data_IF_030530214254
#
_entry.id   IF_030530214254
#
_cell.length_a   1.000
_cell.length_b   1.000
_cell.length_c   1.000
_cell.angle_alpha   90.00
_cell.angle_beta   90.00
_cell.angle_gamma   90.00
#
_symmetry.space_group_name_H-M   'P 1'
#
loop_
_entity.id
_entity.type
_entity.pdbx_description
1 polymer ?
#
# COMPACT_ATOMS: atom_id res chain seq x y z
N UNK A 1 29.51 71.90 20.39
CA UNK A 1 29.25 71.49 22.06
C UNK A 1 28.01 70.91 22.10
N UNK A 2 27.90 69.09 22.39
CA UNK A 2 27.05 69.10 23.36
C UNK A 2 26.80 67.49 23.63
N UNK A 3 27.37 67.00 24.66
CA UNK A 3 27.81 66.35 25.73
C UNK A 3 26.74 64.86 25.51
N UNK A 4 26.66 63.49 26.00
CA UNK A 4 25.81 62.50 26.37
C UNK A 4 25.53 63.62 27.71
N UNK A 5 24.50 62.49 28.27
CA UNK A 5 24.53 60.97 28.88
C UNK A 5 23.04 60.81 29.35
N UNK A 6 22.47 59.57 29.57
CA UNK A 6 21.75 59.05 30.77
C UNK A 6 19.89 58.39 30.23
N UNK A 7 19.75 57.46 30.65
CA UNK A 7 19.67 55.78 31.22
C UNK A 7 18.37 56.42 32.33
N UNK A 8 17.27 55.09 31.73
CA UNK A 8 16.34 54.57 32.82
C UNK A 8 15.62 53.15 31.83
N UNK A 9 15.95 52.10 31.77
CA UNK A 9 15.63 51.03 33.33
C UNK A 9 14.00 50.52 33.50
N UNK A 10 13.90 49.44 32.74
CA UNK A 10 13.19 47.99 32.94
C UNK A 10 11.48 48.32 32.81
N UNK A 11 10.29 47.54 32.43
CA UNK A 11 10.37 46.20 32.86
C UNK A 11 9.02 45.66 32.22
N UNK A 12 8.93 44.30 31.78
CA UNK A 12 7.94 43.44 32.89
C UNK A 12 7.59 42.17 31.72
N UNK A 13 8.71 41.14 32.10
CA UNK A 13 7.37 39.57 31.81
C UNK A 13 6.64 39.23 30.96
N UNK A 14 7.50 37.82 30.02
CA UNK A 14 7.07 36.70 29.97
C UNK A 14 6.82 35.90 30.47
N UNK A 15 6.42 35.21 30.62
CA UNK A 15 5.97 33.89 31.60
C UNK A 15 6.57 32.56 30.87
N UNK A 16 7.34 32.21 30.84
CA UNK A 16 8.08 30.89 30.94
C UNK A 16 7.35 29.56 31.48
N UNK A 17 5.72 29.29 31.05
CA UNK A 17 5.33 28.11 31.67
C UNK A 17 6.28 26.95 31.33
N UNK A 18 6.37 26.50 32.37
CA UNK A 18 6.60 25.06 32.57
C UNK A 18 5.82 23.93 32.59
N UNK A 19 5.63 23.12 31.17
CA UNK A 19 4.51 22.02 31.53
C UNK A 19 5.73 20.83 31.76
N UNK A 20 5.37 20.65 32.74
CA UNK A 20 6.36 19.17 33.18
C UNK A 20 5.12 18.24 33.28
N UNK A 21 4.79 17.69 32.13
CA UNK A 21 3.95 16.16 32.48
C UNK A 21 5.08 14.95 32.79
N UNK A 22 4.38 14.65 33.90
CA UNK A 22 4.86 13.08 34.51
C UNK A 22 2.97 12.52 34.25
N UNK A 23 3.27 11.39 33.76
CA UNK A 23 2.65 9.91 34.02
C UNK A 23 1.20 9.92 33.17
N UNK A 24 1.39 8.82 32.96
CA UNK A 24 0.20 8.20 32.22
C UNK A 24 0.75 6.86 31.39
N UNK A 25 0.72 5.68 31.91
CA UNK A 25 0.57 4.26 31.42
C UNK A 25 -0.53 4.46 30.30
N UNK A 26 -0.70 3.45 29.72
CA UNK A 26 -1.97 2.30 28.39
C UNK A 26 -2.51 3.21 27.54
N UNK A 27 -1.52 3.03 27.05
CA UNK A 27 -2.31 3.70 25.33
C UNK A 27 -2.62 2.57 24.04
N UNK A 28 -1.47 1.15 23.62
CA UNK A 28 -1.06 0.75 22.13
C UNK A 28 -2.32 0.52 21.89
N UNK A 29 -3.61 -0.09 22.25
CA UNK A 29 -4.23 -0.50 21.73
C UNK A 29 -5.43 -0.10 20.67
N UNK A 30 -5.74 1.17 20.35
CA UNK A 30 -6.53 1.76 19.70
C UNK A 30 -6.43 2.09 18.03
N UNK A 31 -4.62 1.54 17.89
CA UNK A 31 -4.34 2.05 15.82
C UNK A 31 -4.68 0.00 15.35
N UNK A 32 -5.28 -0.73 16.33
CA UNK A 32 -4.95 -2.02 15.53
C UNK A 32 -6.12 -2.66 15.58
N UNK A 33 -7.72 -1.64 15.79
CA UNK A 33 -9.16 -2.17 15.76
C UNK A 33 -9.12 -1.18 14.62
N UNK A 34 -9.20 0.34 13.93
CA UNK A 34 -9.69 0.70 13.11
C UNK A 34 -8.98 0.21 11.86
N UNK A 35 -7.48 0.17 11.91
CA UNK A 35 -6.39 -0.42 10.64
C UNK A 35 -7.46 -1.44 10.38
N UNK A 36 -7.57 -3.12 10.97
CA UNK A 36 -8.48 -4.14 10.72
C UNK A 36 -9.94 -3.76 9.93
N UNK A 37 -10.30 -2.71 10.33
CA UNK A 37 -11.73 -2.82 10.32
C UNK A 37 -11.78 -2.55 9.01
N UNK A 38 -10.44 -1.38 8.33
CA UNK A 38 -10.65 -0.95 7.08
C UNK A 38 -10.06 -1.93 6.15
N UNK A 39 -8.78 -2.94 6.49
CA UNK A 39 -8.27 -4.03 6.09
C UNK A 39 -9.13 -5.04 5.55
N UNK A 40 -9.99 -5.10 6.22
CA UNK A 40 -10.95 -6.40 5.98
C UNK A 40 -12.09 -5.95 5.24
N UNK A 41 -13.04 -4.66 5.29
CA UNK A 41 -13.42 -4.00 4.46
C UNK A 41 -13.25 -3.96 3.27
N UNK A 42 -12.03 -3.68 2.66
CA UNK A 42 -10.97 -3.31 1.30
C UNK A 42 -10.56 -4.93 0.90
N UNK A 43 -10.43 -5.83 1.49
CA UNK A 43 -10.50 -6.75 0.95
C UNK A 43 -12.04 -7.90 0.75
N UNK A 44 -12.48 -7.37 1.55
CA UNK A 44 -13.73 -8.18 0.95
C UNK A 44 -14.29 -7.60 -0.32
N UNK A 45 -14.53 -6.04 -0.15
CA UNK A 45 -14.38 -5.57 -1.39
C UNK A 45 -13.66 -6.13 -2.52
N UNK A 46 -12.99 -6.05 -2.67
CA UNK A 46 -12.13 -6.18 -3.82
C UNK A 46 -12.04 -7.88 -3.82
N UNK A 47 -12.40 -8.79 -2.67
CA UNK A 47 -12.88 -10.06 -3.56
C UNK A 47 -14.35 -10.46 -3.80
N UNK A 48 -15.30 -9.36 -3.05
CA UNK A 48 -16.46 -9.83 -4.07
C UNK A 48 -16.30 -8.82 -5.70
N UNK A 49 -15.72 -7.90 -5.77
CA UNK A 49 -15.79 -7.74 -7.35
C UNK A 49 -14.58 -8.74 -7.86
N UNK A 50 -14.00 -9.54 -7.20
CA UNK A 50 -13.03 -10.79 -8.17
C UNK A 50 -14.08 -11.45 -8.67
N UNK A 51 -15.49 -12.07 -7.71
CA UNK A 51 -16.04 -13.04 -7.79
C UNK A 51 -17.31 -12.42 -8.77
N UNK A 52 -17.84 -11.32 -8.70
CA UNK A 52 -18.51 -10.76 -9.56
C UNK A 52 -18.11 -10.55 -11.21
N UNK A 53 -16.82 -10.20 -11.06
CA UNK A 53 -16.35 -10.40 -12.76
C UNK A 53 -15.62 -11.75 -12.97
N UNK A 54 -15.81 -12.75 -12.21
CA UNK A 54 -15.60 -14.47 -12.34
C UNK A 54 -14.28 -14.45 -12.88
N UNK A 55 -12.87 -13.84 -12.20
CA UNK A 55 -11.78 -13.43 -12.33
C UNK A 55 -10.75 -14.78 -12.66
N UNK A 56 -10.68 -15.51 -11.64
CA UNK A 56 -10.44 -16.73 -11.63
C UNK A 56 -10.92 -17.99 -13.24
N UNK A 57 -11.91 -17.33 -13.76
CA UNK A 57 -12.70 -18.08 -14.88
C UNK A 57 -12.25 -17.33 -16.16
N UNK A 58 -11.34 -15.74 -16.23
CA UNK A 58 -11.74 -15.02 -17.24
C UNK A 58 -10.81 -15.77 -18.13
N UNK A 59 -11.87 -15.81 -19.76
CA UNK A 59 -11.63 -16.03 -21.15
C UNK A 59 -10.54 -15.25 -21.52
N UNK A 60 -9.18 -15.90 -21.25
CA UNK A 60 -8.04 -14.45 -21.38
C UNK A 60 -7.54 -14.83 -22.77
N UNK A 61 -8.59 -14.19 -23.89
CA UNK A 61 -8.73 -14.77 -25.53
C UNK A 61 -7.58 -14.49 -26.21
N UNK A 62 -6.77 -13.29 -25.71
CA UNK A 62 -6.00 -12.98 -26.45
C UNK A 62 -4.82 -13.68 -26.13
N UNK A 63 -4.22 -14.60 -25.33
CA UNK A 63 -3.39 -15.86 -25.09
C UNK A 63 -3.59 -16.57 -26.01
N UNK A 64 -2.75 -17.25 -25.68
CA UNK A 64 -2.30 -18.72 -27.01
C UNK A 64 -2.85 -19.81 -26.11
N UNK A 65 -3.10 -21.23 -26.45
CA UNK A 65 -3.34 -21.73 -25.55
C UNK A 65 -2.90 -22.64 -24.80
N UNK A 66 -1.59 -22.97 -25.28
CA UNK A 66 -0.33 -22.77 -24.57
C UNK A 66 0.36 -21.83 -23.36
N UNK A 67 0.06 -20.51 -23.55
CA UNK A 67 0.66 -19.55 -23.05
C UNK A 67 0.10 -18.98 -21.33
N UNK A 68 0.16 -19.98 -20.57
CA UNK A 68 0.54 -19.83 -19.38
C UNK A 68 0.76 -18.67 -18.77
N UNK A 69 1.67 -18.01 -19.13
CA UNK A 69 2.27 -16.64 -18.64
C UNK A 69 1.88 -15.82 -18.62
N UNK A 70 0.90 -15.71 -19.97
CA UNK A 70 -0.35 -14.76 -20.30
C UNK A 70 -1.47 -14.84 -19.70
N UNK A 71 -1.88 -16.37 -19.30
CA UNK A 71 -3.67 -16.36 -18.99
C UNK A 71 -2.99 -15.94 -17.29
N UNK A 72 -1.97 -16.19 -17.04
CA UNK A 72 -1.88 -15.97 -15.66
C UNK A 72 -2.28 -14.22 -15.40
N UNK A 73 -1.45 -13.37 -15.93
CA UNK A 73 -0.76 -11.67 -16.10
C UNK A 73 -2.22 -11.44 -16.81
N UNK A 74 -3.26 -12.29 -17.57
CA UNK A 74 -4.56 -11.58 -18.08
C UNK A 74 -5.47 -12.19 -16.37
N UNK A 75 -5.32 -12.92 -16.01
CA UNK A 75 -6.40 -13.12 -14.98
C UNK A 75 -5.79 -12.11 -13.41
N UNK A 76 -4.34 -12.23 -13.43
CA UNK A 76 -4.13 -11.04 -12.61
C UNK A 76 -4.70 -9.37 -12.54
N UNK A 77 -4.10 -8.83 -14.01
CA UNK A 77 -4.83 -7.99 -14.60
C UNK A 77 -6.65 -7.71 -14.00
N UNK A 78 -7.17 -8.46 -14.05
CA UNK A 78 -8.52 -8.79 -13.92
C UNK A 78 -8.72 -8.92 -11.99
N UNK A 79 -8.22 -9.24 -11.27
CA UNK A 79 -7.80 -9.02 -10.03
C UNK A 79 -7.48 -7.66 -9.87
N UNK A 80 -6.44 -7.31 -10.61
CA UNK A 80 -6.21 -6.08 -10.28
C UNK A 80 -6.58 -4.82 -10.49
N UNK A 81 -7.49 -5.04 -11.43
CA UNK A 81 -8.45 -3.94 -11.90
C UNK A 81 -10.02 -3.54 -10.88
N UNK A 82 -10.08 -4.89 -9.92
CA UNK A 82 -10.79 -4.70 -8.80
C UNK A 82 -10.69 -3.66 -7.85
N UNK A 83 -8.99 -4.25 -7.22
CA UNK A 83 -8.13 -2.87 -6.44
C UNK A 83 -7.93 -1.78 -7.08
N UNK A 84 -8.34 -1.54 -8.46
CA UNK A 84 -8.09 0.29 -9.02
C UNK A 84 -6.60 0.21 -9.87
N UNK A 85 -5.98 -0.49 -9.81
CA UNK A 85 -4.52 -0.59 -10.84
C UNK A 85 -4.91 -0.95 -12.22
N UNK A 86 -3.81 -1.08 -12.98
CA UNK A 86 -3.74 -0.90 -14.09
C UNK A 86 -3.82 -2.50 -14.53
N UNK A 87 -3.83 -2.46 -16.09
CA UNK A 87 -3.39 -4.07 -16.24
C UNK A 87 -2.03 -4.20 -17.55
N UNK A 88 -1.54 -5.41 -17.57
CA UNK A 88 -0.64 -5.75 -18.13
C UNK A 88 -0.22 -7.26 -18.14
N UNK A 89 0.04 -7.38 -19.51
CA UNK A 89 0.55 -8.78 -19.83
C UNK A 89 1.83 -9.38 -19.86
N UNK A 90 2.88 -8.54 -19.58
CA UNK A 90 4.02 -8.61 -19.85
C UNK A 90 4.42 -9.29 -18.24
N UNK A 91 4.50 -10.71 -18.47
CA UNK A 91 5.20 -11.52 -16.90
C UNK A 91 6.90 -10.84 -16.56
N UNK A 92 7.08 -10.90 -17.92
CA UNK A 92 8.61 -10.84 -17.26
C UNK A 92 9.14 -9.44 -16.31
N UNK A 93 8.24 -8.45 -16.79
CA UNK A 93 8.29 -7.17 -16.00
C UNK A 93 7.66 -7.16 -14.74
N UNK A 94 6.28 -7.93 -14.46
CA UNK A 94 6.15 -8.09 -13.33
C UNK A 94 6.43 -9.54 -11.88
N UNK A 95 7.42 -10.40 -12.85
CA UNK A 95 7.85 -11.41 -12.22
C UNK A 95 9.06 -11.21 -11.40
N UNK A 96 9.99 -10.06 -12.54
CA UNK A 96 11.53 -9.40 -11.40
C UNK A 96 10.81 -8.15 -11.01
N UNK A 97 9.73 -7.32 -10.83
CA UNK A 97 9.63 -6.61 -9.62
C UNK A 97 8.76 -7.28 -8.81
N UNK A 98 8.39 -8.34 -8.79
CA UNK A 98 7.66 -9.35 -7.59
C UNK A 98 8.60 -9.59 -6.75
N UNK A 99 9.25 -10.14 -7.72
CA UNK A 99 10.45 -11.15 -7.01
C UNK A 99 11.83 -9.76 -6.55
N UNK A 100 12.07 -9.05 -6.78
CA UNK A 100 12.75 -7.93 -6.64
C UNK A 100 12.12 -7.06 -4.75
N UNK A 101 10.87 -6.98 -4.95
CA UNK A 101 10.03 -6.63 -3.81
C UNK A 101 9.51 -7.67 -2.54
N UNK A 102 9.94 -8.37 -2.94
CA UNK A 102 9.62 -9.99 -2.18
C UNK A 102 8.04 -10.32 -1.88
N UNK A 103 7.37 -9.76 -2.93
CA UNK A 103 5.40 -9.65 -2.84
C UNK A 103 5.33 -10.92 -2.22
N UNK A 104 5.18 -12.60 -2.55
CA UNK A 104 5.49 -13.70 -2.10
C UNK A 104 5.97 -14.06 -1.16
N UNK A 105 7.03 -14.00 -0.75
CA UNK A 105 7.62 -14.45 0.33
C UNK A 105 7.22 -13.38 1.83
N UNK A 106 7.03 -12.12 1.55
CA UNK A 106 6.09 -11.34 3.02
C UNK A 106 5.14 -11.49 2.75
N UNK A 107 4.21 -11.90 2.19
CA UNK A 107 2.90 -12.86 2.72
C UNK A 107 3.23 -13.98 3.16
N UNK A 108 3.82 -15.40 2.54
CA UNK A 108 4.16 -16.39 3.29
C UNK A 108 4.55 -15.91 4.87
N UNK A 109 5.70 -15.20 4.86
CA UNK A 109 6.15 -14.78 6.45
C UNK A 109 5.30 -13.98 7.26
N UNK A 110 4.38 -13.12 6.90
CA UNK A 110 2.85 -12.78 7.52
C UNK A 110 1.95 -13.42 7.81
N UNK A 111 1.45 -14.82 7.00
CA UNK A 111 1.08 -15.79 6.75
C UNK A 111 0.53 -16.94 8.03
N UNK A 112 2.02 -17.28 8.58
CA UNK A 112 2.09 -18.30 9.48
C UNK A 112 2.22 -19.58 8.83
N UNK A 113 2.37 -19.93 7.75
CA UNK A 113 2.94 -21.25 7.43
C UNK A 113 1.20 -22.03 7.13
N UNK A 114 0.36 -21.70 8.16
CA UNK A 114 -0.61 -22.70 7.99
C UNK A 114 -2.42 -21.77 7.57
N UNK A 115 -1.95 -20.75 6.51
CA UNK A 115 -3.22 -20.16 5.76
C UNK A 115 -3.70 -19.16 6.85
N UNK A 116 -3.52 -19.16 7.97
CA UNK A 116 -4.30 -18.02 8.73
C UNK A 116 -3.64 -16.66 8.49
N UNK A 117 -4.08 -15.95 7.28
CA UNK A 117 -3.13 -14.69 7.46
C UNK A 117 -4.23 -13.77 7.54
N UNK A 118 -3.51 -12.16 8.07
CA UNK A 118 -4.11 -11.15 8.74
C UNK A 118 -4.77 -10.24 7.45
N UNK A 119 -6.28 -10.13 7.16
CA UNK A 119 -6.29 -9.48 5.85
C UNK A 119 -5.73 -8.20 5.93
N UNK A 120 -5.26 -7.39 6.35
CA UNK A 120 -3.92 -6.41 6.41
C UNK A 120 -2.86 -7.22 5.60
N UNK A 121 -2.37 -8.15 5.60
CA UNK A 121 -1.03 -9.08 4.95
C UNK A 121 -1.30 -9.51 3.66
N UNK A 122 -2.92 -10.11 3.99
CA UNK A 122 -3.57 -10.54 1.98
C UNK A 122 -3.73 -9.28 1.33
N UNK A 123 -4.17 -7.92 2.13
CA UNK A 123 -4.30 -6.86 1.08
C UNK A 123 -3.03 -5.96 0.98
N UNK A 124 -2.49 -6.44 1.95
CA UNK A 124 -0.42 -5.85 1.49
C UNK A 124 -0.04 -6.51 0.21
N UNK A 125 0.24 -7.60 -0.30
CA UNK A 125 0.59 -8.75 -1.12
C UNK A 125 -0.07 -8.75 -2.40
N UNK A 126 -1.82 -8.09 -2.05
CA UNK A 126 -2.64 -7.94 -3.44
C UNK A 126 -1.87 -6.41 -3.62
N UNK A 127 -1.85 -5.31 -3.09
CA UNK A 127 -1.28 -4.02 -3.18
C UNK A 127 0.34 -4.18 -4.09
N UNK A 128 1.23 -4.57 -3.37
CA UNK A 128 2.85 -5.20 -4.00
C UNK A 128 2.55 -5.83 -5.47
N UNK A 129 1.61 -6.61 -5.07
CA UNK A 129 1.83 -7.57 -6.92
C UNK A 129 1.13 -7.11 -7.80
N UNK A 130 -0.12 -5.78 -7.58
CA UNK A 130 -1.08 -5.21 -8.32
C UNK A 130 -0.14 -3.93 -8.63
N UNK A 131 0.56 -3.07 -7.73
CA UNK A 131 1.69 -2.39 -7.99
C UNK A 131 2.54 -2.48 -9.04
N UNK A 132 3.50 -4.48 -9.38
CA UNK A 132 4.09 -4.70 -10.21
C UNK A 132 3.56 -4.48 -11.07
N UNK A 133 1.92 -5.13 -11.84
CA UNK A 133 1.25 -4.94 -12.53
C UNK A 133 1.40 -3.51 -13.33
N UNK A 134 1.17 -2.88 -12.55
CA UNK A 134 1.09 -1.76 -13.11
C UNK A 134 2.13 -0.80 -13.48
N UNK A 135 3.57 -1.12 -12.92
CA UNK A 135 4.58 -0.86 -13.20
C UNK A 135 5.01 -1.35 -14.68
N UNK A 136 4.54 -2.81 -14.68
CA UNK A 136 4.23 -3.55 -16.54
C UNK A 136 3.83 -2.65 -17.54
N UNK A 137 3.06 -2.00 -17.10
CA UNK A 137 1.66 -1.58 -17.98
C UNK A 137 2.73 -0.26 -18.30
N UNK A 138 2.93 0.29 -17.33
CA UNK A 138 3.90 1.71 -17.84
C UNK A 138 5.20 1.96 -18.51
N UNK A 139 5.47 0.32 -18.64
CA UNK A 139 7.08 0.47 -19.21
C UNK A 139 6.68 0.29 -21.15
N UNK A 140 5.13 -0.31 -20.95
CA UNK A 140 4.96 -0.86 -22.68
C UNK A 140 4.16 0.18 -23.40
N UNK A 141 4.41 1.55 -22.43
CA UNK A 141 3.38 2.64 -23.15
C UNK A 141 4.44 3.52 -23.65
N UNK A 142 4.52 3.55 -25.05
CA UNK A 142 5.84 5.23 -25.29
C UNK A 142 5.55 5.84 -25.19
N UNK A 143 7.18 6.51 -25.17
CA UNK A 143 6.98 8.10 -24.20
C UNK A 143 5.53 9.24 -25.02
N UNK A 144 4.80 9.82 -24.17
CA UNK A 144 4.29 11.02 -24.58
C UNK A 144 5.06 12.18 -25.36
N UNK A 145 4.74 12.39 -26.53
CA UNK A 145 5.53 13.67 -27.21
C UNK A 145 4.80 14.59 -26.74
#
# INVERSE_FOLDING_TARGET
>A
MQSAVLTTVLLVLLPVALGLQVNGNAGGRRHHRWQRSTAEEELAKWTQCQRDRQCDQATCSECGPDDRDCVDMCRRACWCGCGGYGSSLDWDSWDKCSKERRCFSTYWAGCGGAGECKDSTVLDYKRCDCECVQQASNRTSPPRR
#
